data_IF_295864958442
#
_entry.id   IF_295864958442
#
_cell.length_a   1.000
_cell.length_b   1.000
_cell.length_c   1.000
_cell.angle_alpha   90.00
_cell.angle_beta   90.00
_cell.angle_gamma   90.00
#
_symmetry.space_group_name_H-M   'P 1'
#
loop_
_entity.id
_entity.type
_entity.pdbx_description
1 polymer ?
#
# COMPACT_ATOMS: atom_id res chain seq x y z
N UNK A 1 -1.80 29.14 -1.94
CA UNK A 1 -0.66 28.02 -3.13
C UNK A 1 -1.25 27.92 -4.80
N UNK A 2 -0.19 28.23 -5.29
CA UNK A 2 -0.70 27.79 -6.93
C UNK A 2 -0.11 26.28 -6.68
N UNK A 3 -1.00 25.38 -7.30
CA UNK A 3 -0.43 23.95 -7.35
C UNK A 3 0.83 23.77 -8.20
N UNK A 4 1.56 23.15 -8.28
CA UNK A 4 3.00 23.13 -9.27
C UNK A 4 2.16 22.58 -10.51
N UNK A 5 1.19 21.50 -10.54
CA UNK A 5 0.28 21.18 -11.20
C UNK A 5 0.20 22.16 -12.60
N UNK A 6 -0.16 23.22 -11.62
CA UNK A 6 -0.37 24.95 -13.13
C UNK A 6 0.22 25.18 -13.81
N UNK A 7 1.93 25.15 -13.07
CA UNK A 7 2.61 25.84 -13.79
C UNK A 7 4.02 24.70 -14.74
N UNK A 8 3.58 23.35 -14.73
CA UNK A 8 4.26 23.13 -15.69
C UNK A 8 3.68 22.20 -16.62
N UNK A 9 2.22 22.65 -17.07
CA UNK A 9 1.53 21.80 -18.52
C UNK A 9 2.49 21.74 -19.31
N UNK A 10 2.64 21.04 -19.63
CA UNK A 10 3.13 20.46 -21.56
C UNK A 10 2.08 20.21 -22.13
N UNK A 11 0.83 19.09 -21.24
CA UNK A 11 -0.29 18.32 -21.92
C UNK A 11 -0.91 18.36 -21.40
N UNK A 12 -2.58 17.88 -22.31
CA UNK A 12 -3.47 17.62 -21.56
C UNK A 12 -4.06 16.94 -20.31
N UNK A 13 -3.25 16.15 -19.63
CA UNK A 13 -3.50 15.22 -18.97
C UNK A 13 -3.13 15.80 -17.47
N UNK A 14 -4.26 16.64 -16.75
CA UNK A 14 -4.17 16.94 -15.30
C UNK A 14 -3.23 15.86 -14.24
N UNK A 15 -4.05 14.68 -14.59
CA UNK A 15 -3.35 13.96 -13.50
C UNK A 15 -1.91 13.22 -13.45
N UNK A 16 -0.97 13.55 -14.16
CA UNK A 16 0.55 13.35 -14.10
C UNK A 16 1.48 14.79 -14.80
N UNK A 17 2.47 14.93 -14.09
CA UNK A 17 3.55 15.83 -14.41
C UNK A 17 4.81 15.09 -14.23
N UNK A 18 5.89 15.45 -15.30
CA UNK A 18 7.56 14.94 -15.35
C UNK A 18 8.10 16.18 -15.49
N UNK A 19 9.08 16.03 -14.30
CA UNK A 19 9.68 16.58 -14.11
C UNK A 19 11.51 15.94 -14.17
N UNK A 20 12.34 16.50 -14.87
CA UNK A 20 13.86 16.24 -14.93
C UNK A 20 14.56 18.08 -14.24
N UNK A 21 14.85 17.94 -12.89
CA UNK A 21 15.19 18.83 -12.57
C UNK A 21 16.50 19.04 -11.64
N UNK A 22 17.39 19.65 -11.30
CA UNK A 22 18.49 20.30 -10.29
C UNK A 22 18.00 20.50 -9.31
N UNK A 23 17.41 19.81 -8.31
CA UNK A 23 16.82 21.00 -7.01
C UNK A 23 17.98 20.97 -5.84
N UNK A 24 18.06 22.51 -5.34
CA UNK A 24 19.48 22.97 -4.75
C UNK A 24 18.81 22.95 -3.33
N UNK A 25 17.68 22.53 -2.61
CA UNK A 25 16.86 22.44 -1.57
C UNK A 25 15.36 23.22 -1.49
N UNK A 26 14.72 22.35 -0.88
CA UNK A 26 13.02 22.76 -0.97
C UNK A 26 12.71 23.11 0.53
N UNK A 27 12.24 24.32 1.06
CA UNK A 27 11.56 24.37 2.26
C UNK A 27 10.20 23.64 2.59
N UNK A 28 10.20 23.35 3.70
CA UNK A 28 8.83 22.15 3.88
C UNK A 28 7.41 22.85 3.16
N UNK A 29 6.96 21.79 2.88
CA UNK A 29 5.45 21.82 1.92
C UNK A 29 4.83 20.49 1.61
N UNK A 30 3.68 20.57 1.46
CA UNK A 30 2.80 19.10 1.55
C UNK A 30 1.36 19.81 0.14
N UNK A 31 1.46 18.65 -0.80
CA UNK A 31 0.48 18.71 -1.94
C UNK A 31 -0.50 17.53 -1.86
N UNK A 32 -1.49 18.20 -3.30
CA UNK A 32 -2.31 17.01 -3.26
C UNK A 32 -2.24 15.89 -4.50
N UNK A 33 -1.08 15.45 -4.43
CA UNK A 33 -0.93 14.23 -5.36
C UNK A 33 0.63 13.13 -4.73
N UNK A 34 0.46 12.24 -5.06
CA UNK A 34 1.90 11.24 -5.17
C UNK A 34 2.86 12.01 -5.85
N UNK A 35 4.19 11.80 -5.01
CA UNK A 35 5.16 12.25 -5.71
C UNK A 35 6.46 10.70 -6.06
N UNK A 36 6.67 10.47 -6.84
CA UNK A 36 7.24 9.11 -7.31
C UNK A 36 8.50 9.96 -7.86
N UNK A 37 10.00 10.30 -6.56
CA UNK A 37 11.03 10.40 -7.51
C UNK A 37 12.03 9.28 -7.36
N UNK A 38 13.23 9.69 -8.48
CA UNK A 38 14.20 8.76 -9.13
C UNK A 38 15.49 10.06 -8.75
N UNK A 39 16.61 9.65 -8.07
CA UNK A 39 17.78 10.51 -7.60
C UNK A 39 18.56 9.91 -8.99
N UNK A 40 19.26 10.67 -9.88
CA UNK A 40 19.64 10.27 -11.34
C UNK A 40 21.25 10.83 -10.81
N UNK A 41 21.87 11.73 -10.18
CA UNK A 41 22.69 12.08 -9.85
C UNK A 41 22.78 13.13 -8.23
N UNK A 42 24.26 12.39 -7.30
CA UNK A 42 23.75 13.28 -5.92
C UNK A 42 23.78 13.31 -5.15
N UNK A 43 23.38 13.53 -4.19
CA UNK A 43 23.20 13.34 -2.71
C UNK A 43 22.09 14.57 -2.25
N UNK A 44 20.97 14.38 -1.32
CA UNK A 44 20.43 15.14 0.11
C UNK A 44 20.25 14.84 0.82
N UNK A 45 19.64 15.18 1.74
CA UNK A 45 19.05 15.20 3.52
C UNK A 45 17.58 15.40 3.00
N UNK A 46 16.79 14.38 2.98
CA UNK A 46 15.52 14.17 2.61
C UNK A 46 14.78 14.33 4.17
N UNK A 47 13.50 15.06 4.36
CA UNK A 47 12.91 14.88 5.32
C UNK A 47 11.38 14.56 4.98
N UNK A 48 10.72 13.42 5.46
CA UNK A 48 9.07 13.25 4.91
C UNK A 48 8.62 13.13 6.21
N UNK A 49 7.69 14.03 6.43
CA UNK A 49 7.17 14.20 8.18
C UNK A 49 7.92 14.12 9.03
N UNK A 50 8.71 14.76 9.26
CA UNK A 50 9.77 14.91 10.32
C UNK A 50 10.91 13.75 10.76
N UNK A 51 10.95 12.81 9.20
CA UNK A 51 12.22 11.69 9.62
C UNK A 51 12.93 12.41 8.42
N UNK A 52 14.41 11.84 8.81
CA UNK A 52 15.31 12.99 7.70
C UNK A 52 16.11 11.17 7.29
N UNK A 53 16.11 10.81 6.04
CA UNK A 53 17.04 10.35 5.43
C UNK A 53 17.71 10.75 4.46
N UNK A 54 19.27 10.05 4.34
CA UNK A 54 19.72 10.77 3.22
C UNK A 54 19.49 9.48 1.82
N UNK A 55 19.33 10.47 0.77
CA UNK A 55 19.04 9.79 -0.44
C UNK A 55 20.23 9.67 -1.43
N UNK A 56 20.63 9.07 -2.39
CA UNK A 56 21.67 9.55 -3.53
C UNK A 56 21.50 8.86 -4.63
N UNK A 57 22.64 8.92 -5.39
CA UNK A 57 22.68 8.16 -7.04
C UNK A 57 21.85 6.87 -6.82
N UNK A 58 20.57 6.41 -7.32
CA UNK A 58 20.08 5.40 -7.74
C UNK A 58 18.98 4.84 -6.82
N UNK A 59 19.05 5.94 -5.74
CA UNK A 59 17.52 5.86 -4.23
C UNK A 59 16.46 6.61 -5.38
N UNK A 60 15.62 5.80 -5.41
CA UNK A 60 13.78 6.21 -5.41
C UNK A 60 12.63 5.77 -4.57
N UNK A 61 11.95 7.00 -4.20
CA UNK A 61 10.87 6.97 -2.81
C UNK A 61 9.84 7.57 -3.67
N UNK A 62 8.44 7.03 -2.65
CA UNK A 62 7.23 7.96 -2.73
C UNK A 62 6.75 8.56 -1.82
N UNK A 63 6.67 10.14 -2.36
CA UNK A 63 5.95 11.08 -0.93
C UNK A 63 4.43 10.83 -1.45
N UNK A 64 3.92 10.15 -0.11
CA UNK A 64 2.17 10.47 0.20
C UNK A 64 2.26 12.17 0.06
N UNK A 65 0.33 11.98 -0.69
CA UNK A 65 -0.81 12.75 0.27
C UNK A 65 -1.08 13.61 0.84
N UNK A 66 -0.68 14.56 1.61
CA UNK A 66 -0.45 15.75 2.64
C UNK A 66 0.94 15.41 3.40
N UNK A 67 1.67 14.95 2.40
CA UNK A 67 3.08 14.29 3.50
C UNK A 67 3.93 15.76 3.44
N UNK A 68 4.61 16.51 4.24
CA UNK A 68 5.08 17.42 4.91
C UNK A 68 6.48 16.87 4.77
N UNK A 69 7.45 17.30 3.70
CA UNK A 69 8.64 16.88 3.24
C UNK A 69 9.74 18.21 2.69
N UNK A 70 10.73 18.12 2.52
CA UNK A 70 11.76 18.79 1.72
C UNK A 70 13.41 18.55 1.93
N UNK A 71 14.11 19.42 1.03
CA UNK A 71 15.24 18.94 0.67
C UNK A 71 15.93 19.76 1.23
N UNK A 72 17.42 19.21 1.82
CA UNK A 72 18.60 20.04 2.46
C UNK A 72 19.76 19.67 2.02
N UNK A 73 20.69 20.15 2.23
CA UNK A 73 22.42 19.70 2.07
C UNK A 73 22.21 19.10 0.84
N UNK A 74 21.68 19.43 -0.25
CA UNK A 74 21.78 18.96 -1.57
C UNK A 74 23.04 19.15 -2.21
N UNK A 75 23.89 18.18 -2.85
CA UNK A 75 24.96 18.15 -3.36
C UNK A 75 25.03 17.82 -5.29
N UNK A 76 25.02 18.27 -5.73
CA UNK A 76 24.71 18.06 -7.38
C UNK A 76 23.41 16.59 -7.39
N UNK A 77 22.68 16.99 -6.86
CA UNK A 77 21.49 16.53 -6.94
C UNK A 77 20.21 16.61 -7.24
N UNK A 78 20.49 15.89 -8.60
CA UNK A 78 19.36 15.26 -9.61
C UNK A 78 18.59 14.61 -9.36
N UNK A 79 17.20 14.79 -10.01
CA UNK A 79 16.41 14.18 -9.97
C UNK A 79 15.29 14.25 -10.79
N UNK A 80 14.35 13.01 -11.26
CA UNK A 80 13.33 12.73 -12.27
C UNK A 80 11.88 12.49 -11.30
N UNK A 81 11.14 13.75 -10.99
CA UNK A 81 10.35 13.54 -10.16
C UNK A 81 8.59 13.45 -11.41
N UNK A 82 8.29 12.05 -10.82
CA UNK A 82 6.71 11.80 -11.67
C UNK A 82 5.69 12.58 -10.08
N UNK A 83 5.21 13.60 -10.63
CA UNK A 83 3.56 13.58 -9.49
C UNK A 83 2.42 13.37 -10.14
N UNK A 84 1.52 12.65 -9.80
CA UNK A 84 0.43 12.26 -10.14
C UNK A 84 -0.57 12.00 -8.81
N UNK A 85 -1.73 11.75 -9.90
CA UNK A 85 -2.98 11.68 -9.22
C UNK A 85 -3.45 10.09 -8.84
N UNK A 86 -3.64 9.46 -8.08
CA UNK A 86 -4.02 8.04 -8.24
C UNK A 86 -5.11 7.82 -9.13
N UNK A 87 -6.09 8.48 -9.33
CA UNK A 87 -6.87 7.84 -11.14
C UNK A 87 -5.81 8.00 -11.76
N UNK A 88 -4.78 8.32 -12.10
CA UNK A 88 -3.65 8.26 -13.31
C UNK A 88 -3.54 6.78 -13.41
N UNK A 89 -3.25 5.91 -12.39
CA UNK A 89 -3.42 4.54 -12.27
C UNK A 89 -4.32 4.21 -12.51
N UNK A 90 -5.89 4.48 -11.69
CA UNK A 90 -6.50 3.93 -12.45
C UNK A 90 -7.76 4.60 -11.78
N UNK A 91 -8.98 4.85 -12.44
CA UNK A 91 -10.15 5.85 -11.86
C UNK A 91 -11.34 5.45 -10.49
N UNK A 92 -11.11 3.92 -10.37
CA UNK A 92 -11.58 3.42 -8.36
C UNK A 92 -10.63 3.75 -7.64
N UNK A 93 -9.39 4.38 -8.38
CA UNK A 93 -8.54 4.90 -7.01
C UNK A 93 -8.83 6.33 -6.49
N UNK A 94 -9.70 7.27 -7.54
CA UNK A 94 -9.86 8.55 -7.16
C UNK A 94 -10.55 8.51 -5.78
N UNK A 95 -9.35 9.59 -4.97
CA UNK A 95 -9.57 9.99 -3.32
C UNK A 95 -8.78 8.89 -2.60
N UNK A 96 -7.73 7.84 -2.76
CA UNK A 96 -7.23 7.39 -2.44
C UNK A 96 -5.70 8.18 -2.30
N UNK A 97 -5.38 8.07 -0.84
CA UNK A 97 -4.26 9.51 -0.43
C UNK A 97 -3.51 8.24 0.30
N UNK A 98 -3.32 7.31 0.29
CA UNK A 98 -2.23 6.33 0.86
C UNK A 98 -1.75 5.42 -0.03
N UNK A 99 -0.21 5.42 -0.07
CA UNK A 99 0.27 4.46 -1.01
C UNK A 99 0.18 3.04 -0.96
N UNK A 100 0.12 2.73 0.29
CA UNK A 100 -0.24 1.63 0.58
C UNK A 100 -1.13 0.88 0.38
N UNK A 101 -2.35 1.60 0.62
CA UNK A 101 -3.56 1.71 0.15
C UNK A 101 -4.09 1.83 -1.67
N UNK A 102 -2.75 1.93 -2.19
CA UNK A 102 -2.96 1.95 -3.89
C UNK A 102 -2.26 0.25 -4.02
N UNK A 103 -1.47 0.01 -3.28
CA UNK A 103 -0.66 -0.92 -3.62
C UNK A 103 -1.91 -2.33 -3.45
N UNK A 104 -2.42 -2.41 -2.02
CA UNK A 104 -3.05 -3.29 -1.79
C UNK A 104 -3.87 -3.32 -2.58
N UNK A 105 -5.08 -2.34 -2.82
CA UNK A 105 -6.03 -2.46 -3.56
C UNK A 105 -6.33 -2.63 -5.36
N UNK A 106 -5.21 -2.52 -5.46
CA UNK A 106 -5.01 -2.06 -7.01
C UNK A 106 -4.19 -3.07 -7.90
N UNK A 107 -2.87 -3.06 -7.10
CA UNK A 107 -1.81 -3.48 -7.97
C UNK A 107 -1.74 -5.14 -8.31
N UNK A 108 -1.95 -5.57 -6.86
CA UNK A 108 -1.61 -6.92 -6.55
C UNK A 108 -2.35 -7.37 -5.35
N UNK A 109 -3.10 -8.61 -5.17
CA UNK A 109 -2.96 -9.09 -4.17
C UNK A 109 -1.82 -9.65 -3.56
N UNK A 110 -1.36 -8.65 -2.87
CA UNK A 110 -0.11 -9.11 -2.40
C UNK A 110 -0.49 -9.66 -0.38
N UNK A 111 -0.01 -10.27 -0.43
CA UNK A 111 -0.22 -10.81 1.20
C UNK A 111 0.38 -9.82 1.91
N UNK A 112 -0.62 -9.77 3.08
CA UNK A 112 -0.11 -8.47 3.90
C UNK A 112 1.24 -8.11 4.65
N UNK A 113 1.89 -9.46 4.20
CA UNK A 113 3.14 -9.53 5.02
C UNK A 113 4.00 -8.56 4.32
N UNK A 114 3.69 -8.03 2.90
CA UNK A 114 4.50 -7.26 1.87
C UNK A 114 4.47 -6.03 2.25
N UNK A 115 3.31 -5.66 2.37
CA UNK A 115 3.28 -4.55 2.97
C UNK A 115 4.08 -3.91 4.43
N UNK A 116 4.34 -5.15 5.18
CA UNK A 116 5.06 -4.50 6.13
C UNK A 116 6.41 -4.55 6.11
N UNK A 117 7.07 -4.75 4.84
CA UNK A 117 8.23 -4.89 4.72
C UNK A 117 8.28 -3.74 3.48
N UNK A 118 7.51 -2.48 3.64
CA UNK A 118 7.72 -1.90 2.86
C UNK A 118 8.72 -0.95 3.45
N UNK A 119 9.80 -0.54 3.07
CA UNK A 119 10.51 1.02 3.78
C UNK A 119 9.81 1.69 4.50
N UNK A 120 10.01 2.17 5.90
CA UNK A 120 9.09 2.99 6.55
C UNK A 120 9.20 4.75 6.00
N UNK A 121 10.43 4.74 5.22
CA UNK A 121 10.86 6.02 4.65
C UNK A 121 10.41 5.92 3.29
N UNK A 122 9.72 4.63 2.93
CA UNK A 122 9.69 4.69 1.40
C UNK A 122 10.43 5.06 0.55
N UNK A 123 11.42 4.94 0.84
CA UNK A 123 13.09 4.73 -0.20
C UNK A 123 13.24 3.39 0.06
N UNK A 124 13.91 3.23 -1.50
CA UNK A 124 14.20 1.77 -2.55
C UNK A 124 15.46 2.47 -3.05
N UNK A 125 16.38 1.09 -3.27
CA UNK A 125 17.45 1.43 -4.23
C UNK A 125 17.56 0.46 -5.53
N UNK A 126 18.09 1.38 -6.46
CA UNK A 126 18.27 0.65 -8.33
C UNK A 126 19.32 0.21 -8.51
N UNK A 127 19.26 -1.04 -7.86
CA UNK A 127 20.89 -1.47 -7.88
C UNK A 127 21.39 -2.15 -9.11
N UNK A 128 20.26 -2.39 -10.19
CA UNK A 128 21.20 -2.76 -11.72
C UNK A 128 20.49 -2.17 -12.90
N UNK A 129 20.40 -0.79 -12.51
CA UNK A 129 19.54 0.57 -13.69
C UNK A 129 18.15 0.30 -14.39
N UNK A 130 17.83 -0.96 -13.48
CA UNK A 130 16.55 -1.01 -14.53
C UNK A 130 14.92 0.33 -14.21
N UNK A 131 15.11 0.46 -12.79
CA UNK A 131 14.15 1.61 -12.53
C UNK A 131 14.52 2.80 -12.84
N UNK A 132 15.71 3.17 -13.44
CA UNK A 132 16.05 4.13 -13.97
C UNK A 132 15.61 4.19 -15.75
N UNK A 133 16.07 3.26 -15.76
CA UNK A 133 15.58 3.02 -17.41
C UNK A 133 13.75 3.43 -17.82
N UNK A 134 13.02 2.81 -16.57
CA UNK A 134 11.72 3.32 -16.87
C UNK A 134 11.41 4.61 -16.25
N UNK A 135 11.91 5.31 -15.70
CA UNK A 135 11.68 6.51 -15.31
C UNK A 135 12.30 7.25 -16.56
N UNK A 136 13.35 7.36 -17.49
CA UNK A 136 14.07 7.97 -17.91
C UNK A 136 12.99 8.08 -19.62
N UNK A 137 12.24 6.92 -19.99
CA UNK A 137 11.22 6.39 -19.91
C UNK A 137 10.12 7.17 -20.11
N UNK A 138 9.74 7.30 -19.28
CA UNK A 138 8.46 8.03 -18.76
C UNK A 138 8.44 9.45 -19.00
N UNK A 139 10.06 10.09 -18.66
CA UNK A 139 9.97 11.51 -19.12
C UNK A 139 10.43 11.23 -20.18
N UNK A 140 10.63 10.47 -21.43
CA UNK A 140 10.70 10.93 -22.68
C UNK A 140 9.07 10.51 -23.35
N UNK A 141 8.45 10.16 -22.68
CA UNK A 141 7.33 9.60 -23.26
C UNK A 141 6.53 11.13 -22.93
N UNK A 142 6.57 11.55 -21.91
CA UNK A 142 6.21 12.95 -21.50
C UNK A 142 6.30 13.78 -22.47
N UNK A 143 7.64 14.12 -22.55
CA UNK A 143 8.20 14.97 -23.26
C UNK A 143 8.08 14.90 -25.00
N UNK A 144 7.77 13.74 -25.44
CA UNK A 144 7.30 13.40 -27.15
C UNK A 144 5.83 13.93 -27.34
N UNK A 145 5.04 13.50 -26.34
CA UNK A 145 3.57 13.60 -26.25
C UNK A 145 2.92 12.68 -27.69
N UNK A 146 3.52 11.36 -28.36
CA UNK A 146 2.97 10.89 -29.44
C UNK A 146 1.69 10.08 -29.16
N UNK A 147 1.39 9.55 -29.79
CA UNK A 147 -0.08 8.88 -29.72
C UNK A 147 -0.15 7.74 -29.17
N UNK A 148 -0.66 7.56 -27.80
CA UNK A 148 -0.91 6.56 -26.90
C UNK A 148 0.78 6.69 -25.61
N UNK A 149 1.11 7.80 -25.58
CA UNK A 149 2.21 8.02 -24.71
C UNK A 149 1.72 7.66 -23.07
N UNK A 150 0.47 8.57 -22.51
CA UNK A 150 -0.59 8.22 -21.30
C UNK A 150 -0.38 6.73 -21.00
N UNK A 151 -1.08 5.86 -22.23
CA UNK A 151 -1.03 4.28 -21.87
C UNK A 151 0.33 4.22 -21.38
N UNK A 152 1.35 4.15 -22.11
CA UNK A 152 2.80 4.08 -21.56
C UNK A 152 3.32 4.23 -20.66
N UNK A 153 3.13 5.62 -20.08
CA UNK A 153 3.67 6.43 -19.06
C UNK A 153 2.78 5.56 -17.74
N UNK A 154 1.61 5.13 -18.03
CA UNK A 154 1.06 4.16 -16.78
C UNK A 154 1.51 3.19 -16.82
N UNK A 155 2.05 2.60 -17.93
CA UNK A 155 2.38 1.27 -17.47
C UNK A 155 3.58 1.07 -17.07
N UNK A 156 4.63 2.17 -17.56
CA UNK A 156 6.11 2.09 -16.82
C UNK A 156 5.94 2.14 -15.12
N UNK A 157 4.70 2.99 -14.69
CA UNK A 157 4.36 3.54 -13.69
C UNK A 157 4.60 2.68 -12.69
N UNK A 158 3.20 1.62 -13.48
CA UNK A 158 2.72 0.19 -12.72
C UNK A 158 4.15 -0.85 -12.47
N UNK A 159 4.76 -0.72 -13.54
CA UNK A 159 5.86 -1.38 -13.47
C UNK A 159 6.85 -1.00 -12.79
N UNK A 160 7.13 -0.08 -12.64
CA UNK A 160 7.99 0.26 -11.22
C UNK A 160 7.72 0.23 -9.44
N UNK A 161 6.12 0.60 -9.62
CA UNK A 161 5.19 -0.27 -8.22
C UNK A 161 5.68 -1.36 -7.99
N UNK A 162 5.38 -2.58 -9.42
CA UNK A 162 5.33 -3.67 -9.23
C UNK A 162 6.90 -4.09 -8.76
N UNK A 163 7.69 -3.90 -9.54
CA UNK A 163 9.43 -3.53 -9.11
C UNK A 163 9.87 -3.62 -7.57
N UNK A 164 9.34 -2.65 -7.28
CA UNK A 164 9.58 -1.92 -6.12
C UNK A 164 8.99 -3.13 -4.92
N UNK A 165 7.98 -3.34 -5.39
CA UNK A 165 7.23 -4.50 -4.29
C UNK A 165 8.18 -5.65 -4.25
N UNK A 166 8.36 -6.05 -5.49
CA UNK A 166 9.27 -7.39 -5.46
C UNK A 166 11.07 -7.68 -5.38
N UNK A 167 11.70 -5.91 -5.04
CA UNK A 167 12.63 -6.02 -4.52
C UNK A 167 12.72 -5.98 -3.06
N UNK A 168 11.67 -6.08 -2.39
CA UNK A 168 11.44 -5.81 -1.03
C UNK A 168 11.31 -7.72 -0.70
N UNK A 169 10.50 -8.64 -1.81
CA UNK A 169 10.13 -9.60 -1.65
C UNK A 169 11.64 -10.55 -1.60
N UNK A 170 11.59 -11.02 0.01
CA UNK A 170 12.82 -12.13 0.32
C UNK A 170 11.72 -13.46 -0.19
N UNK A 171 12.42 -14.59 -1.03
CA UNK A 171 11.57 -15.32 -1.04
C UNK A 171 11.96 -16.10 0.33
N UNK A 172 10.97 -16.76 0.85
CA UNK A 172 10.87 -17.90 2.13
C UNK A 172 11.99 -18.80 2.11
N UNK A 173 13.04 -18.73 2.04
CA UNK A 173 13.98 -19.74 2.37
C UNK A 173 14.01 -20.86 3.27
N UNK A 174 12.66 -20.38 4.26
CA UNK A 174 12.61 -21.16 5.80
C UNK A 174 11.17 -22.02 5.64
N UNK A 175 11.08 -23.10 5.87
CA UNK A 175 9.78 -24.26 5.59
C UNK A 175 8.54 -23.55 6.83
N UNK A 176 9.17 -22.67 7.49
CA UNK A 176 8.31 -21.93 8.41
C UNK A 176 7.85 -21.25 8.22
N UNK A 177 8.38 -20.04 6.96
CA UNK A 177 7.37 -18.66 6.57
C UNK A 177 6.36 -19.06 5.67
N UNK A 178 7.13 -19.98 5.10
CA UNK A 178 5.94 -20.63 4.05
C UNK A 178 4.22 -21.16 4.99
N UNK A 179 4.81 -21.45 6.20
CA UNK A 179 3.66 -22.17 7.03
C UNK A 179 2.58 -21.09 7.25
N UNK A 180 2.90 -19.96 7.70
CA UNK A 180 2.43 -18.39 8.09
C UNK A 180 1.38 -18.58 6.90
N UNK A 181 2.33 -18.03 5.87
CA UNK A 181 1.64 -17.93 4.55
C UNK A 181 0.39 -19.02 4.20
N UNK A 182 0.80 -20.43 4.38
CA UNK A 182 -0.10 -20.96 4.01
C UNK A 182 -1.55 -20.99 5.18
N UNK A 183 -1.50 -20.67 6.44
CA UNK A 183 -2.37 -20.61 7.14
C UNK A 183 -3.04 -19.53 7.44
N UNK A 184 -2.52 -18.07 6.59
CA UNK A 184 -3.03 -17.09 6.04
C UNK A 184 -4.41 -17.21 4.33
N UNK A 185 -3.70 -17.85 3.92
CA UNK A 185 -4.64 -18.49 2.68
C UNK A 185 -5.47 -19.10 3.10
N UNK A 186 -5.36 -20.04 4.01
CA UNK A 186 -6.31 -21.04 4.57
C UNK A 186 -7.25 -19.58 5.46
N UNK A 187 -7.32 -19.28 5.55
CA UNK A 187 -7.77 -18.25 6.42
C UNK A 187 -8.83 -17.33 6.00
N UNK A 188 -8.41 -17.18 5.25
CA UNK A 188 -9.18 -16.25 3.83
C UNK A 188 -10.08 -16.86 2.94
N UNK A 189 -9.63 -18.49 2.41
CA UNK A 189 -10.42 -18.92 1.74
C UNK A 189 -11.90 -19.83 2.87
N UNK A 190 -11.56 -19.82 4.32
CA UNK A 190 -12.41 -20.69 4.93
C UNK A 190 -12.75 -20.01 6.21
N UNK A 191 -12.62 -18.44 6.49
CA UNK A 191 -13.08 -17.74 7.61
C UNK A 191 -14.00 -17.76 8.48
N UNK A 192 -14.86 -18.22 7.32
CA UNK A 192 -16.65 -18.24 7.83
C UNK A 192 -16.52 -19.93 8.45
N UNK A 193 -16.10 -20.60 8.21
CA UNK A 193 -15.56 -22.21 9.13
C UNK A 193 -15.43 -22.44 10.36
N UNK A 194 -15.26 -23.05 10.94
CA UNK A 194 -14.37 -23.52 12.00
C UNK A 194 -13.33 -23.49 11.90
N UNK A 195 -11.96 -22.65 12.13
CA UNK A 195 -11.21 -22.96 11.90
C UNK A 195 -10.17 -23.39 13.44
N UNK A 196 -9.07 -24.62 12.76
CA UNK A 196 -8.34 -25.24 14.50
C UNK A 196 -6.68 -24.90 13.56
N UNK A 197 -6.02 -23.98 14.68
CA UNK A 197 -4.38 -24.02 14.30
C UNK A 197 -3.31 -24.88 14.61
N UNK A 198 -4.41 -25.98 15.76
CA UNK A 198 -3.70 -27.29 15.97
C UNK A 198 -3.95 -28.56 14.93
N UNK A 199 -4.83 -28.46 14.12
CA UNK A 199 -5.21 -29.76 12.61
C UNK A 199 -4.36 -29.04 11.93
N UNK A 200 -4.20 -27.48 11.48
CA UNK A 200 -3.53 -26.82 10.05
C UNK A 200 -1.62 -27.21 10.41
N UNK A 201 -1.23 -27.28 12.23
CA UNK A 201 0.04 -27.23 12.47
C UNK A 201 -0.25 -28.84 11.94
N UNK A 202 -0.67 -29.72 12.26
CA UNK A 202 -0.36 -31.43 11.49
C UNK A 202 -0.65 -31.79 10.66
N UNK A 203 -1.23 -30.95 9.39
CA UNK A 203 -1.65 -31.15 8.01
C UNK A 203 -0.06 -30.66 7.48
N UNK A 204 0.49 -29.64 8.09
CA UNK A 204 1.91 -29.08 7.78
C UNK A 204 2.92 -29.84 8.41
N UNK A 205 2.92 -31.10 9.54
CA UNK A 205 4.12 -31.67 10.11
C UNK A 205 5.04 -30.43 10.70
N UNK A 206 4.40 -29.34 11.06
CA UNK A 206 4.64 -28.61 12.55
C UNK A 206 3.67 -28.84 13.90
N UNK A 207 4.64 -27.82 15.18
CA UNK A 207 4.03 -28.12 16.55
C UNK A 207 3.31 -26.80 16.51
N UNK A 208 2.24 -26.93 17.37
CA UNK A 208 1.39 -25.77 17.44
C UNK A 208 2.03 -24.60 18.60
N UNK A 209 3.19 -24.84 19.31
CA UNK A 209 3.75 -23.96 20.25
C UNK A 209 4.66 -22.99 19.37
N UNK A 210 5.52 -23.62 18.13
CA UNK A 210 6.67 -23.28 17.10
C UNK A 210 5.80 -22.24 16.12
N UNK A 211 4.19 -22.73 15.28
CA UNK A 211 3.65 -22.09 14.71
C UNK A 211 2.99 -20.61 15.45
N UNK A 212 2.78 -21.12 16.74
CA UNK A 212 1.97 -19.94 17.13
C UNK A 212 2.69 -19.25 17.82
N UNK A 213 4.28 -19.08 17.91
CA UNK A 213 4.80 -18.39 18.03
C UNK A 213 5.46 -17.46 16.72
N UNK A 214 6.01 -18.28 15.75
CA UNK A 214 5.66 -17.62 14.94
C UNK A 214 5.10 -17.08 13.74
N UNK A 215 3.81 -17.46 14.22
CA UNK A 215 2.79 -16.53 13.36
C UNK A 215 2.73 -14.96 13.91
N UNK A 216 3.00 -15.47 15.25
CA UNK A 216 2.83 -14.07 16.01
C UNK A 216 4.09 -13.26 15.89
N UNK A 217 5.56 -13.88 15.38
CA UNK A 217 6.63 -13.07 14.95
C UNK A 217 6.36 -12.22 13.51
N UNK A 218 6.03 -13.11 12.69
CA UNK A 218 5.25 -13.02 11.28
C UNK A 218 4.22 -11.89 11.15
N UNK A 219 3.38 -11.82 11.95
CA UNK A 219 2.00 -11.21 11.77
C UNK A 219 1.76 -9.87 13.02
N UNK A 220 2.57 -9.48 14.04
CA UNK A 220 2.37 -9.11 15.04
C UNK A 220 1.53 -9.71 15.98
N UNK A 221 0.39 -10.12 15.66
CA UNK A 221 -0.83 -10.44 16.22
C UNK A 221 -1.12 -11.82 16.32
N UNK A 222 -1.52 -12.97 17.58
CA UNK A 222 -1.84 -13.76 17.25
C UNK A 222 -2.85 -14.26 16.05
N UNK A 223 -2.71 -15.82 16.19
CA UNK A 223 -3.51 -16.23 14.77
C UNK A 223 -5.15 -16.48 14.96
N UNK A 224 -5.54 -16.22 16.25
CA UNK A 224 -7.27 -16.05 16.60
C UNK A 224 -7.17 -14.35 16.40
N UNK A 225 -6.20 -13.37 16.85
CA UNK A 225 -6.95 -11.61 16.37
C UNK A 225 -6.81 -11.53 15.45
N UNK A 226 -6.12 -12.36 14.43
CA UNK A 226 -5.50 -12.49 13.06
C UNK A 226 -7.23 -13.06 12.08
N UNK A 227 -7.63 -13.66 12.33
CA UNK A 227 -8.67 -14.31 12.00
C UNK A 227 -10.25 -13.91 12.81
N UNK A 228 -10.52 -13.72 14.03
CA UNK A 228 -10.96 -12.22 13.89
C UNK A 228 -11.10 -10.87 13.10
N UNK A 229 -9.63 -10.75 13.06
CA UNK A 229 -9.80 -9.13 11.98
C UNK A 229 -10.53 -9.16 10.50
N UNK A 230 -10.17 -9.97 9.83
CA UNK A 230 -10.69 -10.92 8.64
C UNK A 230 -12.44 -11.52 8.44
N UNK A 231 -12.32 -11.48 9.85
CA UNK A 231 -14.31 -11.90 9.95
C UNK A 231 -14.87 -10.86 10.12
N UNK A 232 -14.47 -9.66 10.59
CA UNK A 232 -14.42 -8.45 11.20
C UNK A 232 -14.43 -7.49 9.73
N UNK A 233 -13.89 -7.49 8.95
CA UNK A 233 -13.68 -6.71 7.75
C UNK A 233 -14.52 -7.38 6.81
N UNK A 234 -14.81 -9.05 6.90
CA UNK A 234 -15.43 -9.06 6.22
C UNK A 234 -17.44 -8.89 6.26
N UNK A 235 -17.57 -8.78 7.80
CA UNK A 235 -18.74 -8.08 8.65
C UNK A 235 -18.97 -6.59 8.02
N UNK A 236 -18.44 -5.74 7.78
CA UNK A 236 -17.87 -4.61 7.27
C UNK A 236 -18.46 -4.57 5.94
N UNK A 237 -17.95 -5.19 5.04
CA UNK A 237 -18.40 -5.02 3.53
C UNK A 237 -19.98 -5.94 3.48
N UNK A 238 -20.46 -6.73 4.37
CA UNK A 238 -21.15 -7.31 3.92
C UNK A 238 -22.87 -6.33 4.98
N UNK A 239 -22.31 -5.44 6.12
CA UNK A 239 -22.87 -4.70 6.22
C UNK A 239 -23.29 -3.27 5.51
N UNK A 240 -22.02 -3.13 4.88
CA UNK A 240 -22.34 -1.77 3.52
C UNK A 240 -23.14 -2.00 2.19
N UNK A 241 -22.89 -3.79 1.83
CA UNK A 241 -23.67 -4.18 0.53
C UNK A 241 -24.63 -4.76 0.83
N UNK A 242 -24.96 -4.84 1.79
CA UNK A 242 -26.36 -5.54 1.80
C UNK A 242 -27.17 -5.01 2.78
N UNK A 243 -28.66 -5.30 2.79
CA UNK A 243 -29.63 -4.79 4.19
C UNK A 243 -30.12 -6.41 4.81
N UNK A 244 -28.66 -7.27 5.02
CA UNK A 244 -29.25 -8.38 6.05
C UNK A 244 -29.62 -7.90 7.43
N UNK A 245 -29.84 -8.95 8.43
CA UNK A 245 -29.73 -8.43 9.42
C UNK A 245 -28.45 -8.92 10.45
N UNK A 246 -28.57 -8.14 11.19
CA UNK A 246 -25.95 -8.44 11.84
C UNK A 246 -26.41 -9.56 12.35
N UNK A 247 -27.76 -10.73 12.90
CA UNK A 247 -27.27 -11.55 13.51
C UNK A 247 -26.72 -12.87 12.05
N UNK A 248 -27.25 -12.53 10.85
CA UNK A 248 -27.32 -13.18 9.67
C UNK A 248 -25.79 -13.32 9.30
N UNK A 249 -25.47 -11.71 9.59
CA UNK A 249 -24.06 -11.38 8.88
C UNK A 249 -22.81 -11.94 10.15
N UNK A 250 -23.38 -12.26 11.20
CA UNK A 250 -22.49 -12.84 12.35
C UNK A 250 -22.49 -14.12 12.25
N UNK A 251 -23.35 -14.81 11.64
CA UNK A 251 -23.12 -16.21 11.39
C UNK A 251 -22.62 -16.49 9.96
N UNK A 252 -22.71 -15.85 9.26
CA UNK A 252 -22.60 -15.49 7.65
C UNK A 252 -20.47 -15.39 7.88
N UNK A 253 -20.04 -14.38 8.63
CA UNK A 253 -18.55 -14.56 9.03
C UNK A 253 -18.18 -15.47 10.10
N UNK A 254 -19.00 -16.54 10.39
CA UNK A 254 -18.52 -17.82 11.77
C UNK A 254 -18.22 -17.44 12.67
N UNK A 255 -19.21 -16.47 13.33
CA UNK A 255 -19.77 -16.36 14.85
C UNK A 255 -20.97 -17.05 15.10
N UNK A 256 -21.02 -18.33 16.50
CA UNK A 256 -22.04 -18.80 17.00
C UNK A 256 -22.65 -17.45 17.59
N UNK A 257 -22.16 -16.86 18.54
CA UNK A 257 -22.24 -15.81 19.85
C UNK A 257 -22.35 -14.71 18.87
N UNK A 258 -23.88 -14.28 18.84
CA UNK A 258 -23.96 -12.92 18.26
C UNK A 258 -23.71 -11.50 20.08
N UNK A 259 -23.27 -11.96 21.03
CA UNK A 259 -22.89 -11.08 22.15
C UNK A 259 -21.02 -10.78 21.52
N UNK A 260 -20.54 -11.97 21.36
CA UNK A 260 -19.08 -11.99 21.33
C UNK A 260 -18.99 -11.35 20.21
N UNK A 261 -19.59 -11.95 18.69
CA UNK A 261 -19.38 -11.17 17.81
C UNK A 261 -19.22 -9.33 17.95
N UNK A 262 -20.43 -8.74 18.77
CA UNK A 262 -20.63 -7.75 18.81
C UNK A 262 -19.48 -6.99 19.74
N UNK A 263 -19.49 -7.61 20.91
CA UNK A 263 -17.92 -7.32 21.57
C UNK A 263 -16.76 -7.29 20.57
N UNK A 264 -16.10 -8.45 19.87
CA UNK A 264 -15.11 -7.96 18.87
C UNK A 264 -14.98 -6.75 17.81
N UNK A 265 -16.46 -7.09 17.63
CA UNK A 265 -16.38 -6.02 16.24
C UNK A 265 -16.28 -4.40 17.07
N UNK A 266 -16.55 -4.05 17.83
CA UNK A 266 -16.54 -2.97 18.69
C UNK A 266 -14.78 -2.92 19.02
N UNK A 267 -14.43 -3.97 19.62
CA UNK A 267 -13.01 -3.84 19.65
C UNK A 267 -11.84 -3.55 18.55
N UNK A 268 -12.13 -3.76 17.19
CA UNK A 268 -11.54 -3.97 15.89
C UNK A 268 -12.10 -2.48 15.71
N UNK A 269 -13.49 -2.23 15.35
CA UNK A 269 -13.93 -1.04 14.96
C UNK A 269 -14.09 -0.04 15.74
N UNK A 270 -14.34 0.46 16.76
CA UNK A 270 -14.68 0.97 17.61
C UNK A 270 -15.92 1.91 17.92
N UNK A 271 -16.80 1.02 16.92
CA UNK A 271 -18.24 1.13 17.38
C UNK A 271 -18.79 -0.15 17.01
N UNK A 272 -20.31 -0.10 17.20
CA UNK A 272 -21.34 -1.17 16.92
C UNK A 272 -21.39 -1.82 15.36
N UNK A 273 -21.56 -2.93 15.31
CA UNK A 273 -21.89 -3.16 13.57
C UNK A 273 -23.26 -2.65 13.29
N UNK A 274 -24.20 -2.10 14.34
CA UNK A 274 -25.43 -1.31 13.88
C UNK A 274 -25.37 0.55 13.49
N UNK A 275 -24.09 1.19 14.05
CA UNK A 275 -23.56 2.31 13.97
C UNK A 275 -22.54 2.02 12.62
N UNK A 276 -21.90 0.83 12.45
CA UNK A 276 -20.93 1.04 11.71
C UNK A 276 -22.02 1.38 10.10
N UNK A 277 -23.20 -0.22 10.20
CA UNK A 277 -23.79 -0.17 8.94
C UNK A 277 -24.36 1.12 8.25
N UNK A 278 -25.33 2.04 9.47
CA UNK A 278 -25.65 3.04 9.18
C UNK A 278 -24.69 3.90 9.06
N UNK A 279 -23.77 4.10 9.26
CA UNK A 279 -22.39 5.48 9.02
C UNK A 279 -22.04 5.54 7.53
N UNK A 280 -22.21 3.51 7.01
CA UNK A 280 -21.64 3.80 5.42
C UNK A 280 -22.92 3.87 4.84
N UNK A 281 -24.32 3.15 4.85
CA UNK A 281 -25.47 3.77 4.09
C UNK A 281 -25.67 5.42 3.58
N UNK A 282 -25.88 5.60 5.06
CA UNK A 282 -25.56 7.38 4.52
C UNK A 282 -24.67 8.11 4.00
N UNK A 283 -23.45 7.67 3.85
CA UNK A 283 -22.42 8.04 3.40
C UNK A 283 -22.59 7.75 1.51
N UNK A 284 -23.70 7.29 1.50
CA UNK A 284 -23.52 6.70 -0.05
C UNK A 284 -25.01 6.76 -0.71
N UNK A 285 -26.19 7.64 0.17
CA UNK A 285 -27.19 8.41 -0.34
C UNK A 285 -26.82 9.52 -0.28
#
# INVERSE_FOLDING_TARGET
MISQFAYHRKHTDRNIVVMNINEMGTLSHSHDYFELVYVLDGSAMQNIGGADTRVSKGDYYVIDYDSSHSYSDCRDFRIINCLFKPEFLDKALTGCKDFGKIINNYLIHFDKEWLSRVPSDNVFHDSNGEIRILFESIEQEYNNGDGGYIELMRCRLIEILVMSLRSIYVPPNNRSHSATLRIIQYIDEHYSEHINLGTLCQEMNFSLPYISMRFREDMGISFQKYLQKVRIEQSCRLLAETNEKITHIAHNVGYEDIKFFGKVFRDVMNMSPRAYGSMVKSSIS
#
